data_IF_101558221030
#
_entry.id   IF_101558221030
#
_cell.length_a   1.000
_cell.length_b   1.000
_cell.length_c   1.000
_cell.angle_alpha   90.00
_cell.angle_beta   90.00
_cell.angle_gamma   90.00
#
_symmetry.space_group_name_H-M   'P 1'
#
loop_
_entity.id
_entity.type
_entity.pdbx_description
1 polymer ?
#
# COMPACT_ATOMS: atom_id res chain seq x y z
N UNK A 1 -1.29 7.26 -0.33
CA UNK A 1 0.13 6.88 -0.72
C UNK A 1 1.43 6.69 -0.25
N UNK A 2 1.74 8.01 0.30
CA UNK A 2 3.14 8.65 0.55
C UNK A 2 2.81 8.30 2.06
N UNK A 3 1.94 8.21 2.62
CA UNK A 3 2.26 7.61 4.09
C UNK A 3 3.19 5.48 4.09
N UNK A 4 2.53 5.21 3.10
CA UNK A 4 2.75 3.89 3.25
C UNK A 4 4.05 3.82 2.68
N UNK A 5 4.82 4.63 1.47
CA UNK A 5 6.05 4.91 0.85
C UNK A 5 6.72 5.42 1.86
N UNK A 6 6.34 6.11 2.62
CA UNK A 6 7.35 6.79 3.71
C UNK A 6 7.98 5.72 4.33
N UNK A 7 7.32 4.73 4.87
CA UNK A 7 7.57 3.43 5.95
C UNK A 7 8.11 2.57 5.38
N UNK A 8 8.25 2.23 3.91
CA UNK A 8 8.76 1.51 3.45
C UNK A 8 9.96 1.01 3.31
N UNK A 9 11.17 1.85 3.48
CA UNK A 9 12.73 1.18 3.33
C UNK A 9 12.92 1.26 4.89
N UNK A 10 12.16 1.78 5.91
CA UNK A 10 12.07 1.70 7.23
C UNK A 10 12.11 0.68 8.18
N UNK A 11 11.42 -0.27 7.57
CA UNK A 11 10.99 -1.34 7.89
C UNK A 11 11.76 -2.53 7.90
N UNK A 12 12.93 -2.51 6.74
CA UNK A 12 13.89 -3.44 7.42
C UNK A 12 14.76 -3.56 8.48
N UNK A 13 15.05 -1.66 8.68
CA UNK A 13 15.77 -1.31 9.69
C UNK A 13 15.19 -1.56 11.11
N UNK A 14 13.94 -1.46 11.14
CA UNK A 14 13.08 -1.23 12.35
C UNK A 14 12.90 -2.63 12.86
N UNK A 15 13.05 -3.94 12.03
CA UNK A 15 12.80 -5.37 12.42
C UNK A 15 14.21 -5.77 12.44
N UNK A 16 15.45 -5.20 12.01
CA UNK A 16 17.00 -5.81 12.75
C UNK A 16 17.58 -5.07 13.45
N UNK A 17 16.72 -3.58 14.04
CA UNK A 17 17.54 -2.68 15.08
C UNK A 17 16.56 -2.88 16.25
N UNK A 18 15.26 -3.03 16.27
CA UNK A 18 14.37 -3.60 17.44
C UNK A 18 14.19 -4.63 17.62
N UNK A 19 13.87 -5.73 16.78
CA UNK A 19 13.47 -7.07 16.95
C UNK A 19 14.87 -8.24 16.92
N UNK A 20 16.21 -7.73 16.00
CA UNK A 20 17.22 -8.35 15.90
C UNK A 20 16.82 -9.58 15.38
N UNK A 21 16.04 -9.77 14.28
CA UNK A 21 16.24 -10.20 12.95
C UNK A 21 16.82 -10.44 11.97
N UNK A 22 17.27 -11.84 11.67
CA UNK A 22 17.95 -11.98 10.34
C UNK A 22 17.44 -11.39 8.91
N UNK A 23 18.33 -11.37 8.15
CA UNK A 23 17.89 -10.56 6.88
C UNK A 23 16.65 -11.68 6.03
N UNK A 24 16.95 -12.61 6.33
CA UNK A 24 15.77 -13.58 5.76
C UNK A 24 14.32 -14.00 6.17
N UNK A 25 14.17 -13.48 7.67
CA UNK A 25 13.14 -12.98 8.68
C UNK A 25 12.46 -11.74 7.97
N UNK A 26 13.21 -11.26 7.67
CA UNK A 26 13.10 -9.47 7.25
C UNK A 26 11.92 -9.43 6.04
N UNK A 27 12.89 -10.01 4.76
CA UNK A 27 12.05 -10.63 3.86
C UNK A 27 11.12 -10.75 4.00
N UNK A 28 10.72 -12.37 4.51
CA UNK A 28 9.55 -12.93 4.88
C UNK A 28 8.30 -12.50 5.27
N UNK A 29 9.00 -11.44 6.48
CA UNK A 29 7.81 -10.45 7.36
C UNK A 29 7.25 -9.48 6.02
N UNK A 30 7.77 -8.86 5.46
CA UNK A 30 7.86 -7.59 4.32
C UNK A 30 7.13 -8.54 3.32
N UNK A 31 6.82 -9.34 2.96
CA UNK A 31 6.56 -10.38 2.00
C UNK A 31 5.40 -10.46 2.26
N UNK A 32 4.80 -11.36 3.43
CA UNK A 32 3.51 -10.99 4.35
C UNK A 32 2.40 -10.36 3.89
N UNK A 33 3.09 -8.58 3.89
CA UNK A 33 1.70 -7.90 3.45
C UNK A 33 1.44 -7.63 2.28
N UNK A 34 2.56 -8.32 1.21
CA UNK A 34 2.04 -8.27 -0.34
C UNK A 34 1.39 -9.22 -0.51
N UNK A 35 1.60 -10.48 -0.22
CA UNK A 35 1.08 -11.78 0.18
C UNK A 35 -0.53 -11.78 0.51
N UNK A 36 -0.73 -10.60 1.66
CA UNK A 36 -2.59 -10.99 1.60
C UNK A 36 -2.95 -9.47 1.13
N UNK A 37 -2.10 -8.24 0.62
CA UNK A 37 -2.87 -7.50 -0.62
C UNK A 37 -3.11 -8.17 -1.40
N UNK A 38 -2.68 -9.09 -2.02
CA UNK A 38 -2.78 -10.30 -3.38
C UNK A 38 -3.84 -11.07 -3.43
N UNK A 39 -3.87 -11.75 -1.99
CA UNK A 39 -5.41 -12.33 -1.88
C UNK A 39 -6.68 -11.46 -1.46
N UNK A 40 -6.81 -10.40 -0.95
CA UNK A 40 -7.84 -9.65 -0.83
C UNK A 40 -8.67 -9.00 -2.36
N UNK A 41 -7.48 -8.70 -3.40
CA UNK A 41 -7.66 -8.25 -4.22
C UNK A 41 -9.08 -8.58 -5.39
N UNK A 42 -9.05 -10.43 -5.22
CA UNK A 42 -10.31 -10.99 -5.94
C UNK A 42 -11.18 -10.32 -4.87
N UNK A 43 -11.31 -10.52 -3.53
CA UNK A 43 -12.51 -10.46 -3.22
C UNK A 43 -13.07 -9.18 -2.78
N UNK A 44 -12.11 -7.91 -3.09
CA UNK A 44 -11.84 -6.38 -3.26
C UNK A 44 -13.14 -6.39 -4.51
N UNK A 45 -13.08 -6.75 -5.23
CA UNK A 45 -13.68 -6.13 -6.99
C UNK A 45 -15.10 -6.65 -6.23
N UNK A 46 -15.56 -8.21 -5.94
CA UNK A 46 -16.70 -8.59 -5.48
C UNK A 46 -17.13 -7.18 -4.77
N UNK A 47 -16.38 -7.51 -3.49
CA UNK A 47 -16.98 -6.51 -2.20
C UNK A 47 -17.82 -5.22 -2.94
N UNK A 48 -16.72 -4.48 -3.67
CA UNK A 48 -17.44 -3.42 -4.53
C UNK A 48 -18.33 -3.39 -5.64
N UNK A 49 -18.48 -4.55 -6.35
CA UNK A 49 -19.66 -4.94 -6.73
C UNK A 49 -20.83 -4.83 -6.17
N UNK A 50 -21.13 -5.34 -5.00
CA UNK A 50 -22.19 -5.65 -4.32
C UNK A 50 -22.58 -4.74 -3.13
N UNK A 51 -21.34 -3.74 -2.78
CA UNK A 51 -21.80 -2.80 -1.47
C UNK A 51 -21.52 -1.27 -2.06
N UNK A 52 -21.89 -0.16 -0.91
CA UNK A 52 -21.49 0.94 -1.49
C UNK A 52 -19.93 1.07 -1.41
N UNK A 53 -19.38 1.59 -2.33
CA UNK A 53 -18.05 2.13 -2.82
C UNK A 53 -17.39 2.95 -1.86
N UNK A 54 -17.72 4.27 -1.47
CA UNK A 54 -17.21 5.05 -0.85
C UNK A 54 -17.31 4.49 0.66
N UNK A 55 -17.94 3.94 1.73
CA UNK A 55 -18.36 3.65 2.60
C UNK A 55 -17.13 2.18 2.89
N UNK A 56 -16.83 1.34 1.65
CA UNK A 56 -16.43 0.65 1.71
C UNK A 56 -14.75 1.54 1.72
N UNK A 57 -14.92 1.73 1.33
CA UNK A 57 -13.34 2.71 0.75
C UNK A 57 -13.07 3.10 2.42
N UNK A 58 -13.95 3.95 2.64
CA UNK A 58 -13.37 4.26 4.18
C UNK A 58 -13.12 3.84 5.11
N UNK A 59 -13.93 2.23 5.06
CA UNK A 59 -13.57 1.61 6.34
C UNK A 59 -12.23 1.32 5.96
N UNK A 60 -11.63 0.29 5.10
CA UNK A 60 -10.72 -0.19 4.54
C UNK A 60 -9.65 0.80 4.83
N UNK A 61 -9.78 2.52 4.63
CA UNK A 61 -8.75 3.32 4.76
C UNK A 61 -8.19 3.90 5.88
N UNK A 62 -9.64 3.75 7.30
CA UNK A 62 -9.49 3.33 8.23
C UNK A 62 -8.66 2.53 8.87
N UNK A 63 -9.04 1.07 8.49
CA UNK A 63 -8.43 0.18 8.96
C UNK A 63 -6.56 0.37 8.74
N UNK A 64 -6.17 1.00 7.52
CA UNK A 64 -5.23 1.11 6.79
C UNK A 64 -4.59 2.01 7.59
N UNK A 65 -4.60 3.18 7.90
CA UNK A 65 -3.86 4.17 9.04
C UNK A 65 -3.96 3.86 10.27
N UNK A 66 -4.84 3.02 10.83
CA UNK A 66 -4.87 3.02 12.12
C UNK A 66 -3.72 1.81 12.21
N UNK A 67 -2.90 0.77 11.68
CA UNK A 67 -2.31 0.20 11.47
C UNK A 67 -0.85 0.88 11.60
N UNK A 68 -0.79 2.16 11.45
CA UNK A 68 0.58 3.23 11.39
C UNK A 68 0.77 3.27 13.11
N UNK A 69 -0.78 3.93 13.60
CA UNK A 69 -0.32 3.73 14.98
C UNK A 69 -0.41 2.08 15.83
N UNK A 70 -0.53 0.84 15.52
CA UNK A 70 -0.35 -0.09 16.13
C UNK A 70 1.16 -0.49 15.78
N UNK A 71 2.05 0.02 14.51
CA UNK A 71 3.13 0.07 14.86
C UNK A 71 4.09 0.70 15.76
N UNK A 72 3.35 1.69 16.56
CA UNK A 72 3.90 2.22 17.97
C UNK A 72 3.76 1.43 18.52
N UNK A 73 3.02 0.44 18.86
CA UNK A 73 1.99 0.24 19.87
C UNK A 73 2.85 -1.29 19.75
N UNK A 74 3.62 -2.01 18.51
CA UNK A 74 3.60 -3.54 18.27
C UNK A 74 5.39 -3.83 19.24
N UNK A 75 4.98 -4.00 20.79
CA UNK A 75 6.30 -4.46 21.51
C UNK A 75 6.78 -5.81 21.29
N UNK A 76 6.18 -6.62 20.51
CA UNK A 76 6.50 -7.75 20.12
C UNK A 76 6.42 -8.35 18.33
N UNK A 77 7.57 -9.33 18.00
CA UNK A 77 7.76 -9.52 16.92
C UNK A 77 6.30 -10.03 15.92
N UNK A 78 5.90 -10.56 16.73
CA UNK A 78 4.25 -11.59 16.36
C UNK A 78 3.17 -10.66 16.08
N UNK A 79 2.84 -9.62 16.71
CA UNK A 79 2.25 -8.37 16.79
C UNK A 79 2.49 -7.76 15.74
N UNK A 80 3.47 -7.36 15.83
CA UNK A 80 4.43 -6.67 14.00
C UNK A 80 3.60 -7.64 12.60
N UNK A 81 3.80 -8.85 12.86
CA UNK A 81 3.57 -9.23 11.64
C UNK A 81 2.34 -9.71 11.17
N UNK A 82 1.44 -9.77 12.61
CA UNK A 82 -0.20 -9.30 12.09
C UNK A 82 -0.52 -8.08 11.87
N UNK A 83 -0.16 -7.30 12.54
CA UNK A 83 -0.52 -5.90 11.91
C UNK A 83 0.52 -5.27 10.12
N UNK A 84 1.27 -6.12 9.95
CA UNK A 84 1.35 -5.86 8.37
C UNK A 84 0.53 -6.99 7.66
N UNK A 85 0.20 -8.02 7.98
CA UNK A 85 -0.71 -9.16 7.19
C UNK A 85 -2.20 -7.92 7.28
N UNK A 86 -2.35 -7.58 8.14
CA UNK A 86 -3.75 -6.40 8.43
C UNK A 86 -3.31 -5.47 7.50
N UNK A 87 -2.30 -4.90 7.11
CA UNK A 87 -1.85 -3.56 6.54
C UNK A 87 -2.19 -3.84 5.09
N UNK A 88 -1.28 -4.98 4.81
CA UNK A 88 -1.73 -5.61 3.35
C UNK A 88 -3.22 -6.16 2.80
N UNK A 89 -3.85 -6.55 3.86
CA UNK A 89 -5.22 -6.20 3.15
C UNK A 89 -6.21 -5.17 2.99
N UNK A 90 -5.79 -3.85 4.11
CA UNK A 90 -6.79 -2.82 4.02
C UNK A 90 -5.49 -2.14 2.79
N UNK A 91 -4.66 -2.01 2.12
CA UNK A 91 -4.27 -2.12 1.33
C UNK A 91 -4.83 -2.54 0.02
N UNK A 92 -4.92 -3.81 0.15
CA UNK A 92 -5.41 -4.53 -1.57
C UNK A 92 -6.59 -3.65 -1.50
N UNK A 93 -7.20 -3.65 -0.45
CA UNK A 93 -9.13 -3.09 -0.52
C UNK A 93 -8.69 -1.50 -1.10
N UNK A 94 -8.28 -0.61 -0.11
CA UNK A 94 -8.11 0.82 -0.58
C UNK A 94 -7.16 0.99 -2.27
N UNK A 95 -6.49 0.41 -2.38
CA UNK A 95 -6.10 0.54 -3.91
C UNK A 95 -6.90 0.32 -4.97
N UNK A 96 -7.91 -1.07 -4.83
CA UNK A 96 -8.88 -1.41 -5.74
C UNK A 96 -9.56 -0.65 -5.51
N UNK A 97 -10.50 -0.45 -4.53
CA UNK A 97 -11.42 0.73 -3.99
C UNK A 97 -11.10 2.08 -4.97
N UNK A 98 -10.23 2.59 -4.58
CA UNK A 98 -9.53 4.04 -4.75
C UNK A 98 -9.62 4.22 -6.49
N UNK A 99 -9.10 3.26 -7.00
CA UNK A 99 -9.15 3.24 -8.49
C UNK A 99 -10.72 3.22 -9.20
N UNK A 100 -11.08 2.19 -8.35
CA UNK A 100 -12.83 2.37 -9.08
C UNK A 100 -13.41 3.47 -8.72
N UNK A 101 -13.29 4.56 -7.73
CA UNK A 101 -13.77 5.55 -7.54
C UNK A 101 -13.52 6.47 -8.34
N UNK A 102 -11.93 6.56 -8.65
CA UNK A 102 -11.75 7.85 -9.78
C UNK A 102 -12.42 7.27 -11.03
N UNK A 103 -12.66 6.22 -11.50
CA UNK A 103 -12.99 5.91 -12.89
C UNK A 103 -14.67 6.39 -12.49
N UNK A 104 -15.62 6.22 -11.23
CA UNK A 104 -16.79 6.40 -11.36
C UNK A 104 -17.03 7.59 -11.38
N UNK A 105 -16.36 8.61 -10.65
CA UNK A 105 -16.29 10.06 -9.88
C UNK A 105 -15.79 10.60 -12.02
N UNK A 106 -15.33 10.20 -12.52
CA UNK A 106 -14.97 10.80 -13.76
C UNK A 106 -16.11 10.15 -15.18
N UNK A 107 -16.02 11.48 -15.84
CA UNK A 107 -16.79 10.95 -17.34
C UNK A 107 -15.81 10.06 -17.94
N UNK A 108 -16.92 9.37 -18.90
CA UNK A 108 -16.21 8.16 -19.71
C UNK A 108 -15.31 9.06 -20.54
N UNK A 109 -15.42 10.01 -21.00
CA UNK A 109 -14.49 10.78 -22.43
C UNK A 109 -13.18 11.05 -21.45
N UNK A 110 -12.75 11.61 -20.17
CA UNK A 110 -11.64 12.05 -19.51
C UNK A 110 -10.96 10.48 -18.37
N UNK A 111 -11.80 9.21 -18.22
CA UNK A 111 -11.21 8.31 -17.40
C UNK A 111 -9.76 8.22 -18.05
N UNK A 112 -9.44 8.26 -18.76
CA UNK A 112 -7.80 8.30 -19.33
C UNK A 112 -6.65 9.07 -18.32
N UNK A 113 -7.00 10.37 -18.56
CA UNK A 113 -6.28 11.69 -18.08
C UNK A 113 -6.68 11.46 -16.21
N UNK A 114 -8.04 11.03 -15.69
CA UNK A 114 -8.09 10.62 -14.32
C UNK A 114 -7.16 9.49 -13.56
N UNK A 115 -7.23 8.11 -14.55
CA UNK A 115 -6.20 7.68 -14.35
C UNK A 115 -5.00 7.62 -14.16
N UNK A 116 -4.51 8.48 -15.41
CA UNK A 116 -3.12 9.15 -15.59
C UNK A 116 -2.99 9.87 -14.13
N UNK A 117 -3.58 11.13 -13.83
CA UNK A 117 -3.23 11.91 -12.87
C UNK A 117 -3.05 10.67 -11.37
N UNK A 118 -3.90 9.93 -10.99
CA UNK A 118 -4.22 9.09 -10.13
C UNK A 118 -2.85 8.19 -10.02
N UNK A 119 -2.45 7.65 -10.83
CA UNK A 119 -1.31 7.17 -11.25
C UNK A 119 0.35 8.39 -10.86
N UNK A 120 0.09 8.77 -11.47
CA UNK A 120 0.91 10.40 -11.10
C UNK A 120 1.46 10.79 -9.71
N UNK A 121 0.56 10.84 -8.77
CA UNK A 121 0.24 11.26 -7.51
C UNK A 121 1.12 9.85 -6.81
N UNK A 122 0.95 8.58 -7.45
CA UNK A 122 1.02 7.36 -6.81
C UNK A 122 2.95 7.45 -7.14
N UNK A 123 3.21 7.52 -8.06
CA UNK A 123 4.73 7.92 -8.39
C UNK A 123 5.31 8.89 -7.68
N UNK A 124 4.80 10.11 -7.62
CA UNK A 124 5.14 10.92 -6.59
C UNK A 124 5.69 10.49 -5.37
N UNK A 125 4.32 9.85 -4.77
CA UNK A 125 4.88 9.70 -3.41
C UNK A 125 5.86 8.28 -3.40
N UNK A 126 5.87 7.51 -3.82
CA UNK A 126 6.62 6.18 -4.47
C UNK A 126 8.46 6.94 -4.40
N UNK A 127 8.52 8.58 -5.30
CA UNK A 127 9.64 9.03 -5.24
C UNK A 127 9.78 9.60 -3.99
N UNK A 128 9.23 10.85 -3.51
CA UNK A 128 9.26 11.28 -2.21
C UNK A 128 9.24 10.38 -0.70
N UNK A 129 8.51 9.41 -0.80
CA UNK A 129 8.12 8.64 0.33
C UNK A 129 9.39 7.95 0.53
N UNK A 130 9.95 7.03 0.02
CA UNK A 130 11.59 6.59 0.57
C UNK A 130 12.49 7.50 0.56
N UNK A 131 12.87 8.95 -0.26
CA UNK A 131 13.43 9.83 0.25
C UNK A 131 13.11 10.14 2.09
N UNK A 132 12.06 10.84 1.67
CA UNK A 132 12.04 11.28 3.59
C UNK A 132 11.88 10.28 4.34
N UNK A 133 11.39 9.17 4.47
CA UNK A 133 11.75 7.95 5.20
C UNK A 133 13.16 7.97 5.60
N UNK A 134 14.34 7.69 4.53
CA UNK A 134 15.59 7.65 4.79
C UNK A 134 16.17 9.20 5.71
N UNK A 135 15.78 10.35 5.46
CA UNK A 135 16.21 10.97 5.85
C UNK A 135 15.92 11.57 7.21
N UNK A 136 14.63 10.74 7.35
CA UNK A 136 13.99 10.76 9.26
C UNK A 136 14.39 9.66 9.96
N UNK A 137 14.97 8.80 9.25
CA UNK A 137 15.70 7.81 9.78
C UNK A 137 16.91 8.12 10.84
N UNK A 138 17.49 9.06 9.89
CA UNK A 138 18.99 9.56 10.61
C UNK A 138 19.34 10.25 11.36
N UNK A 139 17.62 11.26 11.67
CA UNK A 139 17.69 11.76 12.84
C UNK A 139 16.81 12.09 13.81
N UNK A 140 15.35 11.14 13.81
CA UNK A 140 14.17 10.92 14.51
C UNK A 140 14.05 9.53 14.69
N UNK A 141 13.22 8.87 16.09
CA UNK A 141 12.90 7.78 15.94
C UNK A 141 12.17 6.92 15.26
N UNK A 142 11.89 6.00 15.38
CA UNK A 142 10.80 5.05 14.23
C UNK A 142 9.76 5.12 14.36
N UNK A 143 9.60 5.53 16.08
CA UNK A 143 7.96 6.13 16.26
C UNK A 143 7.55 6.89 15.47
N UNK A 144 8.64 8.57 15.60
CA UNK A 144 8.37 9.80 15.31
C UNK A 144 7.94 9.52 13.90
N UNK A 145 8.56 8.22 13.11
CA UNK A 145 8.20 8.26 11.36
C UNK A 145 7.19 7.52 11.22
N UNK A 146 6.18 6.65 12.11
CA UNK A 146 5.12 6.49 12.00
C UNK A 146 4.06 7.14 12.37
N UNK A 147 4.53 7.66 13.10
CA UNK A 147 3.59 9.22 13.88
C UNK A 147 3.28 10.23 12.16
N UNK A 148 4.43 10.48 11.64
CA UNK A 148 4.58 11.02 10.19
C UNK A 148 3.77 10.36 9.63
N UNK A 149 3.68 9.16 9.21
CA UNK A 149 2.85 8.27 8.34
C UNK A 149 1.76 8.22 8.46
N UNK A 150 1.21 8.46 10.02
CA UNK A 150 -0.20 8.54 10.60
C UNK A 150 -0.75 9.80 9.98
N UNK A 151 -0.40 10.46 10.30
CA UNK A 151 -0.88 11.58 10.12
C UNK A 151 -0.98 12.15 8.83
N UNK A 152 0.10 11.62 7.99
CA UNK A 152 -0.05 11.95 6.46
C UNK A 152 -1.23 11.08 6.12
N UNK A 153 -1.65 10.01 6.79
CA UNK A 153 -2.86 9.23 6.80
C UNK A 153 -3.89 9.86 6.58
N UNK A 154 -4.02 10.10 7.86
CA UNK A 154 -5.20 11.30 8.26
C UNK A 154 -5.50 12.26 7.30
N UNK A 155 -4.95 13.02 7.08
CA UNK A 155 -5.03 13.70 6.07
C UNK A 155 -5.51 13.77 5.07
N UNK A 156 -5.25 12.49 4.34
CA UNK A 156 -5.53 11.95 3.03
C UNK A 156 -7.00 10.93 3.38
N UNK A 157 -7.51 10.51 4.76
CA UNK A 157 -8.44 9.97 4.95
C UNK A 157 -9.66 11.34 5.05
N UNK A 158 -9.26 12.54 5.77
CA UNK A 158 -10.03 13.55 5.44
C UNK A 158 -10.26 14.12 3.94
N UNK A 159 -9.67 14.03 3.30
CA UNK A 159 -9.72 14.42 1.73
C UNK A 159 -10.52 13.69 1.34
N UNK A 160 -10.32 12.05 1.48
CA UNK A 160 -11.05 10.87 1.06
C UNK A 160 -12.71 10.96 1.56
N UNK A 161 -13.24 11.67 2.50
CA UNK A 161 -14.31 11.83 3.29
C UNK A 161 -15.05 13.40 2.51
N UNK A 162 -14.05 14.44 2.17
CA UNK A 162 -14.81 14.97 1.01
C UNK A 162 -15.18 14.77 -0.35
N UNK A 163 -14.47 13.90 -0.48
CA UNK A 163 -15.07 13.19 -2.42
C UNK A 163 -16.46 12.77 -2.32
N UNK A 164 -16.83 13.49 -3.22
CA UNK A 164 -18.55 12.92 -3.47
C UNK A 164 -18.09 12.07 -4.72
N UNK A 165 -19.02 10.93 -4.48
CA UNK A 165 -19.42 9.89 -5.04
C UNK A 165 -20.88 9.93 -5.82
N UNK A 166 -21.48 9.07 -6.76
CA UNK A 166 -22.58 9.01 -7.62
C UNK A 166 -23.11 8.00 -6.67
N UNK A 167 -24.43 7.91 -6.29
CA UNK A 167 -25.42 7.05 -5.88
C UNK A 167 -25.39 5.64 -7.11
N UNK A 168 -24.35 4.27 -5.90
CA UNK A 168 -24.06 3.28 -7.04
C UNK A 168 -25.95 2.45 -7.32
N UNK A 169 -26.20 2.34 -8.41
CA UNK A 169 -26.79 1.58 -8.81
C UNK A 169 -27.26 0.50 -9.01
N UNK A 170 -28.43 -0.27 -8.30
CA UNK A 170 -28.35 -1.69 -7.53
C UNK A 170 -28.26 -2.50 -8.04
N UNK A 171 -27.39 -3.19 -8.36
CA UNK A 171 -27.05 -3.99 -9.52
C UNK A 171 -27.29 -5.61 -8.94
N UNK A 172 -28.09 -6.64 -10.16
CA UNK A 172 -28.42 -7.34 -9.59
C UNK A 172 -27.45 -8.36 -9.18
N UNK A 173 -27.50 -9.50 -8.21
CA UNK A 173 -26.76 -10.03 -7.17
C UNK A 173 -26.16 -11.28 -7.96
N UNK A 174 -25.19 -11.27 -8.77
CA UNK A 174 -25.19 -12.86 -9.55
C UNK A 174 -24.15 -13.55 -9.10
N UNK A 175 -24.10 -14.51 -8.60
CA UNK A 175 -23.46 -16.03 -8.28
C UNK A 175 -22.13 -15.66 -8.06
N UNK A 176 -21.70 -15.92 -6.96
CA UNK A 176 -19.68 -16.29 -7.39
C UNK A 176 -19.34 -17.24 -8.30
N UNK A 177 -18.78 -16.73 -9.52
CA UNK A 177 -18.69 -17.34 -10.09
C UNK A 177 -16.22 -17.00 -10.65
N UNK A 178 -15.72 -18.29 -10.76
CA UNK A 178 -13.97 -18.40 -10.84
C UNK A 178 -14.00 -17.44 -11.94
N UNK A 179 -14.69 -17.20 -13.10
CA UNK A 179 -14.26 -16.46 -14.05
C UNK A 179 -14.36 -15.10 -14.31
N UNK A 180 -15.74 -14.93 -12.97
CA UNK A 180 -15.26 -13.34 -12.35
C UNK A 180 -13.47 -12.93 -11.67
N UNK A 181 -13.07 -13.80 -11.14
CA UNK A 181 -11.65 -13.75 -10.27
C UNK A 181 -10.23 -13.91 -11.34
N UNK A 182 -10.31 -14.21 -12.17
CA UNK A 182 -9.07 -14.46 -13.10
C UNK A 182 -9.72 -14.20 -14.46
N UNK A 183 -9.26 -13.03 -15.34
CA UNK A 183 -9.66 -12.67 -16.38
C UNK A 183 -8.39 -13.33 -17.46
N UNK A 184 -8.82 -14.33 -17.91
CA UNK A 184 -7.69 -15.39 -18.41
C UNK A 184 -7.14 -14.64 -19.80
N UNK A 185 -7.57 -13.80 -20.37
CA UNK A 185 -6.82 -13.12 -21.76
C UNK A 185 -6.09 -11.88 -21.13
N UNK A 186 -6.26 -11.40 -19.87
CA UNK A 186 -4.95 -10.60 -19.32
C UNK A 186 -4.22 -11.68 -18.42
N UNK A 187 -3.67 -12.26 -18.94
CA UNK A 187 -2.85 -13.84 -17.81
C UNK A 187 -1.26 -13.09 -18.79
N UNK A 188 -1.40 -13.22 -19.93
CA UNK A 188 0.26 -12.61 -20.58
C UNK A 188 0.84 -11.13 -20.20
N UNK A 189 -0.33 -10.27 -20.16
CA UNK A 189 0.00 -9.09 -19.80
C UNK A 189 0.66 -9.04 -18.50
N UNK A 190 -0.41 -10.00 -17.18
CA UNK A 190 0.31 -9.94 -16.23
C UNK A 190 1.27 -10.53 -15.64
N UNK A 191 2.05 -11.72 -16.38
CA UNK A 191 2.93 -11.91 -16.60
C UNK A 191 3.97 -11.36 -17.12
N UNK A 192 3.88 -10.51 -18.19
CA UNK A 192 5.05 -9.86 -18.17
C UNK A 192 5.18 -8.24 -17.45
N UNK A 193 4.16 -7.87 -16.65
CA UNK A 193 4.33 -6.82 -16.13
C UNK A 193 4.86 -7.70 -14.57
N UNK A 194 4.65 -8.76 -14.20
CA UNK A 194 5.06 -9.17 -12.91
C UNK A 194 7.03 -9.40 -13.38
N UNK A 195 7.33 -10.49 -14.30
CA UNK A 195 8.82 -10.02 -14.92
C UNK A 195 9.20 -8.63 -14.51
N UNK A 196 8.67 -7.31 -15.26
CA UNK A 196 8.93 -6.27 -14.78
C UNK A 196 9.67 -6.32 -13.07
N UNK A 197 8.63 -6.19 -12.46
CA UNK A 197 8.47 -5.98 -11.41
C UNK A 197 9.37 -6.59 -10.22
N UNK A 198 10.03 -7.37 -10.38
CA UNK A 198 10.39 -8.61 -10.24
C UNK A 198 12.29 -7.53 -9.32
N UNK A 199 12.68 -7.15 -10.61
CA UNK A 199 13.85 -6.41 -10.62
C UNK A 199 13.25 -5.36 -9.80
N UNK A 200 12.73 -4.51 -10.10
CA UNK A 200 11.85 -3.14 -9.55
C UNK A 200 11.64 -3.26 -8.06
N UNK A 201 11.15 -4.70 -7.99
CA UNK A 201 10.64 -4.71 -6.20
C UNK A 201 12.32 -5.30 -5.53
N UNK A 202 13.12 -5.63 -5.65
CA UNK A 202 14.42 -5.66 -5.25
C UNK A 202 15.15 -4.31 -4.94
N UNK A 203 14.97 -3.99 -6.04
CA UNK A 203 16.25 -2.36 -6.10
C UNK A 203 15.40 -1.63 -4.89
N UNK A 204 14.09 -1.24 -5.32
CA UNK A 204 13.56 -0.72 -4.30
C UNK A 204 13.67 -0.88 -2.48
N UNK A 205 13.74 -2.42 -2.37
CA UNK A 205 13.64 -2.94 -0.73
C UNK A 205 15.15 -3.12 -0.52
N UNK A 206 16.20 -3.48 -1.05
CA UNK A 206 17.50 -3.32 -0.99
C UNK A 206 18.59 -2.53 -1.25
N UNK A 207 18.14 -1.29 -2.25
CA UNK A 207 19.29 -0.49 -2.43
C UNK A 207 19.74 -0.02 -1.24
N UNK A 208 19.03 0.58 -0.32
CA UNK A 208 19.22 1.18 1.09
C UNK A 208 20.55 0.39 1.74
N UNK A 209 19.86 -0.52 1.91
CA UNK A 209 21.00 -1.75 2.80
C UNK A 209 21.97 -1.90 2.06
N UNK A 210 22.50 -2.42 0.44
CA UNK A 210 23.39 -2.36 0.03
C UNK A 210 24.38 -0.58 -0.43
N UNK A 211 23.76 0.22 0.38
CA UNK A 211 24.51 1.52 -0.16
C UNK A 211 24.65 1.70 1.35
N UNK A 212 24.44 1.65 2.59
CA UNK A 212 24.96 1.27 3.94
C UNK A 212 25.90 -0.04 4.23
N UNK A 213 26.10 -1.21 3.52
CA UNK A 213 27.31 -2.03 3.52
C UNK A 213 28.39 -1.46 2.82
N UNK A 214 28.36 -0.89 1.79
CA UNK A 214 29.39 -0.49 0.91
C UNK A 214 29.55 0.83 1.30
N UNK A 215 29.18 1.47 2.24
CA UNK A 215 29.91 2.48 2.99
C UNK A 215 29.31 3.96 2.84
N UNK A 216 28.35 3.96 1.59
CA UNK A 216 27.62 5.14 1.23
C UNK A 216 26.93 5.83 2.41
N UNK A 217 26.75 6.97 2.69
CA UNK A 217 25.90 7.89 3.88
C UNK A 217 24.66 8.09 3.33
N UNK A 218 23.70 7.33 3.49
CA UNK A 218 22.22 8.17 2.78
C UNK A 218 22.17 9.30 2.69
N UNK A 219 23.16 10.29 3.98
CA UNK A 219 22.61 11.20 3.77
C UNK A 219 23.07 12.27 2.58
N UNK A 220 23.89 11.55 1.87
CA UNK A 220 24.96 12.11 0.88
C UNK A 220 24.33 12.20 -1.05
N UNK A 221 23.04 11.67 -0.62
CA UNK A 221 23.06 11.47 -2.47
C UNK A 221 21.10 12.30 -3.09
#
# INVERSE_FOLDING_TARGET
YFAFYLILPILPFYLTEIFHTGNAAVGIILSCYTVASLCIRPFSGYLLDTLARKPLYLIAYFVFISIFAGYMLAGVLTLFVLLRIAHGLAFGMVTVAGNTIVIDITPSSRRGEAVGYYGLMNNTAMSFGPMTGLFMHDSYSFETIFLCSFISGVLGFIAACLVKTPPKQPVKREPLSLDRFVLIKGIPAGIALLLLSIPYGMTSTYVAMYAKEIGISLSSG
#
